data_IF_903418424924
#
_entry.id   IF_903418424924
#
_cell.length_a   1.000
_cell.length_b   1.000
_cell.length_c   1.000
_cell.angle_alpha   90.00
_cell.angle_beta   90.00
_cell.angle_gamma   90.00
#
_symmetry.space_group_name_H-M   'P 1'
#
loop_
_entity.id
_entity.type
_entity.pdbx_description
1 polymer ?
#
# COMPACT_ATOMS: atom_id res chain seq x y z
N UNK A 1 10.54 29.10 -19.51
CA UNK A 1 9.80 28.14 -18.90
C UNK A 1 11.12 26.87 -18.84
N UNK A 2 11.13 26.55 -17.58
CA UNK A 2 11.71 25.67 -16.98
C UNK A 2 11.38 24.41 -17.69
N UNK A 3 12.54 23.48 -17.55
CA UNK A 3 12.14 21.91 -18.27
C UNK A 3 11.44 21.48 -17.36
N UNK A 4 11.59 21.54 -16.26
CA UNK A 4 10.82 20.77 -14.90
C UNK A 4 9.67 21.46 -15.24
N UNK A 5 9.38 22.56 -15.23
CA UNK A 5 7.37 23.02 -15.07
C UNK A 5 6.89 22.39 -16.18
N UNK A 6 7.58 22.25 -17.39
CA UNK A 6 6.76 21.41 -18.44
C UNK A 6 6.69 20.03 -18.28
N UNK A 7 7.81 18.89 -17.73
CA UNK A 7 7.49 18.09 -17.15
C UNK A 7 6.11 17.45 -16.12
N UNK A 8 6.29 18.58 -15.27
CA UNK A 8 5.37 18.46 -13.85
C UNK A 8 4.03 18.66 -14.78
N UNK A 9 3.63 20.10 -15.47
CA UNK A 9 2.21 19.83 -16.19
C UNK A 9 1.81 18.94 -17.01
N UNK A 10 3.01 18.22 -17.95
CA UNK A 10 2.69 17.25 -19.00
C UNK A 10 2.66 15.74 -18.00
N UNK A 11 3.37 15.46 -16.74
CA UNK A 11 2.70 14.39 -15.92
C UNK A 11 1.94 14.99 -15.73
N UNK A 12 1.04 15.89 -15.00
CA UNK A 12 -0.19 15.94 -14.34
C UNK A 12 -1.49 15.89 -15.58
N UNK A 13 -1.12 15.75 -16.81
CA UNK A 13 -2.37 16.07 -17.94
C UNK A 13 -2.55 14.20 -17.92
N UNK A 14 -0.95 13.35 -18.19
CA UNK A 14 -0.89 12.65 -18.47
C UNK A 14 -2.15 11.47 -17.19
N UNK A 15 -1.48 11.96 -16.17
CA UNK A 15 -2.16 11.49 -14.70
C UNK A 15 -3.68 11.50 -14.83
N UNK A 16 -4.50 12.78 -14.99
CA UNK A 16 -5.37 12.94 -15.05
C UNK A 16 -6.29 11.98 -16.05
N UNK A 17 -5.50 11.81 -17.48
CA UNK A 17 -6.35 11.27 -17.98
C UNK A 17 -5.85 9.20 -18.04
N UNK A 18 -5.02 8.75 -17.71
CA UNK A 18 -4.53 7.42 -17.64
C UNK A 18 -4.49 6.68 -15.85
N UNK A 19 -4.23 7.92 -15.21
CA UNK A 19 -4.37 7.36 -13.82
C UNK A 19 -2.58 6.75 -13.35
N UNK A 20 -1.57 7.34 -14.19
CA UNK A 20 -0.19 6.83 -14.33
C UNK A 20 0.60 8.32 -14.65
N UNK A 21 1.53 8.10 -13.77
CA UNK A 21 2.51 9.03 -13.90
C UNK A 21 3.80 8.57 -15.00
N UNK A 22 4.34 9.92 -15.93
CA UNK A 22 4.58 9.60 -16.60
C UNK A 22 5.93 8.88 -16.55
N UNK A 23 6.38 7.89 -17.15
CA UNK A 23 7.62 7.18 -16.82
C UNK A 23 8.73 7.58 -17.15
N UNK A 24 9.88 7.05 -17.27
CA UNK A 24 11.52 7.34 -17.76
C UNK A 24 11.42 7.61 -19.35
N UNK A 25 11.28 6.68 -19.82
CA UNK A 25 11.56 6.75 -21.13
C UNK A 25 10.43 8.46 -22.31
N UNK A 26 8.92 8.22 -21.46
CA UNK A 26 8.52 9.47 -21.75
C UNK A 26 9.03 10.90 -20.90
N UNK A 27 9.48 10.89 -19.68
CA UNK A 27 10.06 12.23 -19.31
C UNK A 27 11.23 12.02 -20.56
N UNK A 28 12.16 11.31 -20.87
CA UNK A 28 13.24 11.71 -21.82
C UNK A 28 12.91 12.41 -22.97
N UNK A 29 11.42 11.72 -24.07
CA UNK A 29 11.35 12.18 -25.20
C UNK A 29 10.50 13.58 -24.83
N UNK A 30 9.84 14.30 -24.12
CA UNK A 30 9.47 15.23 -23.40
C UNK A 30 10.68 15.78 -23.24
N UNK A 31 11.78 15.99 -22.14
CA UNK A 31 13.19 16.61 -22.46
C UNK A 31 13.95 16.74 -23.46
N UNK A 32 14.19 15.85 -24.56
CA UNK A 32 14.55 15.93 -25.58
C UNK A 32 13.97 16.57 -26.64
N UNK A 33 12.59 17.22 -26.76
CA UNK A 33 11.68 17.55 -27.48
C UNK A 33 12.10 18.86 -27.35
N UNK A 34 11.65 19.21 -25.94
CA UNK A 34 12.23 20.87 -25.63
C UNK A 34 13.71 21.27 -26.00
N UNK A 35 14.48 20.00 -25.61
CA UNK A 35 15.98 20.58 -26.24
C UNK A 35 16.22 20.23 -27.92
N UNK A 36 15.08 19.89 -28.57
CA UNK A 36 15.25 19.78 -30.11
C UNK A 36 16.11 18.30 -30.56
N UNK A 37 15.98 17.11 -29.54
CA UNK A 37 17.14 16.01 -29.80
C UNK A 37 15.68 15.41 -31.33
N UNK A 38 16.29 14.93 -32.06
CA UNK A 38 15.79 13.95 -32.92
C UNK A 38 15.36 12.00 -31.67
N UNK A 39 14.23 11.80 -32.53
CA UNK A 39 14.02 10.31 -32.05
C UNK A 39 15.53 9.36 -31.58
N UNK A 40 16.23 9.30 -32.67
CA UNK A 40 17.65 8.84 -32.39
C UNK A 40 18.33 8.69 -31.83
N UNK A 41 18.67 9.99 -31.40
CA UNK A 41 19.90 10.99 -30.24
C UNK A 41 19.00 10.47 -29.22
N UNK A 42 17.89 10.44 -28.40
CA UNK A 42 16.93 9.89 -27.71
C UNK A 42 16.84 8.33 -27.29
N UNK A 43 16.77 7.89 -28.29
CA UNK A 43 16.98 6.21 -28.47
C UNK A 43 18.55 5.78 -27.97
N UNK A 44 19.42 6.37 -28.33
CA UNK A 44 20.77 6.22 -28.34
C UNK A 44 21.03 6.36 -26.85
N UNK A 45 20.57 7.97 -26.18
CA UNK A 45 20.80 8.26 -24.90
C UNK A 45 20.39 7.14 -23.52
N UNK A 46 19.70 6.70 -24.13
CA UNK A 46 18.49 5.94 -23.31
C UNK A 46 17.89 4.64 -23.47
N UNK A 47 19.32 4.07 -24.21
CA UNK A 47 19.53 2.56 -24.79
C UNK A 47 18.18 1.73 -25.10
N UNK A 48 17.44 2.58 -25.87
CA UNK A 48 16.09 1.78 -26.26
C UNK A 48 16.21 1.90 -28.32
N UNK A 49 15.21 1.13 -28.41
CA UNK A 49 15.35 1.19 -30.34
C UNK A 49 14.55 2.71 -30.55
N UNK A 50 15.26 3.29 -31.85
CA UNK A 50 14.22 4.65 -32.52
C UNK A 50 13.23 4.04 -32.70
N UNK A 51 12.56 2.76 -33.25
CA UNK A 51 11.14 2.90 -33.27
C UNK A 51 10.40 2.31 -31.86
N UNK A 52 10.93 2.00 -30.87
CA UNK A 52 10.08 2.29 -30.09
C UNK A 52 9.85 3.32 -28.95
N UNK A 53 10.96 4.50 -29.02
CA UNK A 53 11.29 6.03 -28.93
C UNK A 53 9.90 6.94 -29.91
N UNK A 54 9.86 6.33 -30.74
CA UNK A 54 8.81 6.85 -31.77
C UNK A 54 7.21 6.22 -31.47
N UNK A 55 6.87 5.08 -31.21
CA UNK A 55 5.48 4.26 -31.00
C UNK A 55 5.39 5.12 -29.34
N UNK A 56 6.27 5.03 -28.19
CA UNK A 56 6.05 5.62 -27.44
C UNK A 56 5.60 7.16 -27.24
N UNK A 57 6.79 8.09 -28.21
CA UNK A 57 6.54 9.04 -28.15
C UNK A 57 4.82 9.67 -28.83
N UNK A 58 4.44 8.64 -29.95
CA UNK A 58 3.25 8.54 -30.83
C UNK A 58 1.74 8.40 -29.68
N UNK A 59 1.93 7.67 -28.72
CA UNK A 59 0.89 7.80 -27.58
C UNK A 59 0.98 8.73 -26.69
N UNK A 60 2.22 9.25 -26.29
CA UNK A 60 2.32 10.29 -25.34
C UNK A 60 1.69 11.80 -26.60
N UNK A 61 2.14 11.95 -27.22
CA UNK A 61 1.40 13.34 -27.89
C UNK A 61 -0.07 12.76 -28.37
N UNK A 62 -0.60 11.46 -28.60
CA UNK A 62 -2.26 11.18 -28.20
C UNK A 62 -2.39 11.65 -27.13
N UNK A 63 -2.18 11.02 -26.27
CA UNK A 63 -3.06 11.70 -24.94
C UNK A 63 -2.89 13.04 -24.61
N UNK A 64 -1.96 13.71 -24.77
CA UNK A 64 -1.47 15.15 -24.44
C UNK A 64 -2.95 16.07 -25.63
N UNK A 65 -2.90 15.39 -26.54
CA UNK A 65 -3.49 16.41 -27.49
C UNK A 65 -5.46 16.06 -27.38
N UNK A 66 -5.56 15.07 -26.58
CA UNK A 66 -7.25 14.71 -25.91
C UNK A 66 -7.32 15.49 -24.69
N UNK A 67 -6.36 15.53 -23.94
CA UNK A 67 -6.76 16.19 -23.05
C UNK A 67 -6.59 18.07 -23.25
N UNK A 68 -5.53 18.28 -24.07
CA UNK A 68 -5.37 19.95 -24.10
C UNK A 68 -6.72 20.36 -25.25
N UNK A 69 -7.57 18.92 -26.13
CA UNK A 69 -8.38 19.47 -27.09
C UNK A 69 -7.90 20.53 -28.54
N UNK A 70 -6.19 19.66 -28.83
CA UNK A 70 -5.65 20.65 -29.83
C UNK A 70 -4.51 19.58 -30.32
N UNK A 71 -4.80 19.51 -31.45
CA UNK A 71 -3.43 18.47 -32.12
C UNK A 71 -1.86 19.00 -31.88
N UNK A 72 -1.39 17.98 -30.66
CA UNK A 72 -0.15 18.17 -30.45
C UNK A 72 0.88 17.06 -30.77
N UNK A 73 1.84 17.81 -31.60
CA UNK A 73 2.94 16.98 -32.07
C UNK A 73 4.25 17.26 -31.29
N UNK A 74 5.68 16.28 -32.04
CA UNK A 74 6.97 16.71 -31.54
C UNK A 74 7.25 17.94 -31.69
N UNK A 75 6.85 18.29 -32.83
CA UNK A 75 7.41 19.66 -33.94
C UNK A 75 6.24 20.79 -33.08
N UNK A 76 5.41 20.53 -32.75
CA UNK A 76 4.73 21.74 -31.99
C UNK A 76 4.70 21.57 -30.43
N UNK A 77 5.08 21.11 -30.22
CA UNK A 77 4.39 20.84 -28.87
C UNK A 77 4.75 21.96 -27.49
N UNK A 78 6.64 22.59 -27.65
CA UNK A 78 7.44 23.49 -27.53
C UNK A 78 6.12 24.97 -27.66
N UNK A 79 6.10 25.14 -28.99
CA UNK A 79 5.02 26.20 -29.13
C UNK A 79 3.99 26.44 -28.51
N UNK A 80 3.40 25.12 -28.07
CA UNK A 80 1.78 24.91 -27.19
C UNK A 80 1.76 25.70 -26.03
N UNK A 81 3.20 24.92 -25.47
CA UNK A 81 3.54 24.86 -23.78
C UNK A 81 4.17 26.72 -23.67
N UNK A 82 5.03 27.21 -24.86
CA UNK A 82 5.57 28.73 -24.18
C UNK A 82 4.44 29.80 -24.67
N UNK A 83 3.14 29.68 -25.33
CA UNK A 83 2.13 30.69 -25.61
C UNK A 83 1.20 30.38 -24.01
N UNK A 84 1.41 29.87 -22.91
CA UNK A 84 0.99 29.92 -22.21
C UNK A 84 -0.74 29.76 -22.01
N UNK A 85 -1.18 29.10 -23.12
CA UNK A 85 -2.34 28.94 -23.60
C UNK A 85 -3.07 27.43 -22.67
N UNK A 86 -2.46 27.14 -22.05
CA UNK A 86 -2.41 25.66 -20.99
C UNK A 86 -2.39 26.11 -19.84
N UNK A 87 -2.04 27.34 -19.06
CA UNK A 87 -2.33 28.07 -18.08
C UNK A 87 -3.82 28.37 -17.57
N UNK A 88 -4.54 29.25 -18.78
CA UNK A 88 -5.43 29.57 -18.84
C UNK A 88 -6.72 28.18 -19.55
N UNK A 89 -6.51 27.93 -20.06
CA UNK A 89 -7.40 26.63 -20.22
C UNK A 89 -7.37 25.46 -19.00
N UNK A 90 -6.60 25.52 -18.19
CA UNK A 90 -6.77 24.50 -17.01
C UNK A 90 -6.95 25.33 -15.60
N UNK A 91 -7.16 26.72 -15.70
CA UNK A 91 -8.13 27.22 -14.81
C UNK A 91 -9.50 27.19 -15.31
N UNK A 92 -9.75 27.57 -16.52
CA UNK A 92 -10.95 27.51 -17.42
C UNK A 92 -11.67 25.89 -17.18
N UNK A 93 -11.30 24.75 -17.15
CA UNK A 93 -11.30 23.98 -17.53
C UNK A 93 -11.83 23.36 -15.67
N UNK A 94 -10.87 23.60 -14.93
CA UNK A 94 -11.27 23.53 -13.06
C UNK A 94 -12.40 24.31 -12.89
N UNK A 95 -12.20 25.71 -13.11
CA UNK A 95 -14.18 26.36 -13.43
C UNK A 95 -14.94 25.87 -14.12
N UNK A 96 -14.74 25.57 -15.51
CA UNK A 96 -15.74 24.78 -15.80
C UNK A 96 -16.57 23.48 -14.98
N UNK A 97 -15.87 22.09 -14.87
CA UNK A 97 -15.59 21.74 -14.00
C UNK A 97 -16.80 21.55 -12.64
N UNK A 98 -16.49 22.96 -11.58
CA UNK A 98 -17.40 23.41 -10.89
C UNK A 98 -18.53 24.41 -11.18
N UNK A 99 -18.53 24.97 -12.47
CA UNK A 99 -19.77 25.49 -13.04
C UNK A 99 -20.68 24.69 -14.00
N UNK A 100 -20.73 23.70 -14.51
CA UNK A 100 -20.98 22.99 -15.98
C UNK A 100 -22.19 22.78 -15.61
N UNK A 101 -23.46 23.13 -16.35
CA UNK A 101 -24.64 22.12 -16.54
C UNK A 101 -24.27 20.97 -16.80
N UNK A 102 -24.60 20.23 -16.80
CA UNK A 102 -25.45 18.64 -16.51
C UNK A 102 -24.33 17.95 -16.00
N UNK A 103 -24.34 17.37 -14.83
CA UNK A 103 -24.34 16.60 -13.99
C UNK A 103 -25.20 16.08 -12.94
N UNK A 104 -26.03 15.52 -13.63
CA UNK A 104 -27.77 14.78 -12.86
C UNK A 104 -27.21 13.39 -12.11
N UNK A 105 -27.17 12.83 -11.00
CA UNK A 105 -27.49 12.37 -10.53
C UNK A 105 -26.29 11.43 -9.34
N UNK A 106 -25.11 12.21 -9.43
CA UNK A 106 -23.99 11.21 -8.36
C UNK A 106 -23.53 12.77 -7.38
N UNK A 107 -23.87 13.63 -7.29
CA UNK A 107 -23.46 14.73 -6.39
C UNK A 107 -24.16 14.93 -5.00
N UNK A 108 -25.44 14.57 -5.60
CA UNK A 108 -26.38 14.64 -3.98
C UNK A 108 -25.74 14.50 -2.88
N UNK A 109 -24.87 13.47 -2.42
CA UNK A 109 -24.46 12.23 -1.26
C UNK A 109 -23.30 13.02 -1.06
N UNK A 110 -22.36 13.87 -1.74
CA UNK A 110 -21.20 14.46 -1.11
C UNK A 110 -21.77 16.34 -0.52
N UNK A 111 -22.57 16.74 -0.97
CA UNK A 111 -23.58 18.01 -0.33
C UNK A 111 -23.84 18.35 0.69
N UNK A 112 -25.02 16.57 0.84
CA UNK A 112 -25.01 16.96 2.20
C UNK A 112 -24.88 16.76 3.59
N UNK A 113 -23.53 16.16 2.87
CA UNK A 113 -22.07 15.92 4.14
C UNK A 113 -21.61 17.32 4.84
N UNK A 114 -21.79 18.14 3.43
CA UNK A 114 -20.88 19.71 3.70
C UNK A 114 -21.89 20.39 4.19
N UNK A 115 -23.17 20.25 3.95
CA UNK A 115 -24.05 21.15 4.43
C UNK A 115 -24.52 21.25 5.72
N UNK A 116 -24.26 19.75 6.15
CA UNK A 116 -24.83 19.59 7.51
C UNK A 116 -23.88 19.70 8.64
N UNK A 117 -22.37 19.99 8.11
CA UNK A 117 -21.28 20.94 8.83
C UNK A 117 -21.35 22.23 9.07
N UNK A 118 -21.40 22.77 7.79
CA UNK A 118 -22.33 23.79 7.81
C UNK A 118 -23.38 24.86 9.09
N UNK A 119 -24.31 23.77 9.14
CA UNK A 119 -25.19 24.16 10.06
C UNK A 119 -24.91 23.48 11.28
N UNK A 120 -24.02 23.01 11.57
CA UNK A 120 -23.32 22.62 13.07
C UNK A 120 -22.53 23.66 13.55
N UNK A 121 -21.51 24.01 12.63
CA UNK A 121 -20.99 25.48 12.87
C UNK A 121 -21.37 26.31 13.20
N UNK A 122 -22.87 26.93 12.74
CA UNK A 122 -23.79 28.31 12.99
C UNK A 122 -24.37 28.09 13.86
N UNK A 123 -24.92 26.78 14.49
CA UNK A 123 -25.43 26.95 15.85
C UNK A 123 -24.68 26.62 16.98
N UNK A 124 -23.40 26.59 17.13
CA UNK A 124 -22.37 26.57 17.53
C UNK A 124 -22.10 28.11 17.94
N UNK A 125 -21.99 28.81 16.93
CA UNK A 125 -21.54 30.50 17.37
C UNK A 125 -21.95 31.52 17.73
N UNK A 126 -23.28 31.14 18.35
CA UNK A 126 -24.70 32.03 18.67
C UNK A 126 -24.12 31.87 20.72
N UNK A 127 -23.73 31.26 21.13
CA UNK A 127 -23.70 30.83 22.87
C UNK A 127 -22.57 30.86 23.04
N UNK A 128 -21.51 31.42 22.53
CA UNK A 128 -20.11 31.47 23.19
C UNK A 128 -19.19 33.20 23.04
N UNK A 129 -19.36 33.77 24.32
CA UNK A 129 -18.87 34.71 24.86
C UNK A 129 -17.74 34.16 25.88
N UNK A 130 -16.91 34.00 25.87
CA UNK A 130 -15.57 34.20 27.11
C UNK A 130 -15.80 32.54 26.87
N UNK A 131 -14.52 31.83 25.89
CA UNK A 131 -13.69 30.41 26.62
C UNK A 131 -12.69 30.62 25.38
N UNK A 132 -11.54 30.79 26.11
CA UNK A 132 -10.31 30.64 25.39
C UNK A 132 -9.97 29.19 24.56
N UNK A 133 -10.14 29.07 23.14
CA UNK A 133 -9.79 28.20 22.18
C UNK A 133 -8.45 27.01 22.84
N UNK A 134 -9.36 25.97 23.49
CA UNK A 134 -8.30 24.96 23.81
C UNK A 134 -8.01 24.02 22.53
N UNK A 135 -7.42 23.84 21.77
CA UNK A 135 -7.15 22.76 20.81
C UNK A 135 -7.32 21.48 21.55
N UNK A 136 -8.89 21.26 20.93
CA UNK A 136 -8.78 20.02 21.90
C UNK A 136 -7.93 19.32 20.97
N UNK A 137 -7.18 18.32 21.86
CA UNK A 137 -5.74 17.28 21.73
C UNK A 137 -6.65 15.86 21.13
N UNK A 138 -6.54 14.96 20.29
CA UNK A 138 -6.99 13.83 20.02
C UNK A 138 -7.15 13.38 20.83
N UNK A 139 -7.85 12.25 21.44
CA UNK A 139 -8.00 10.90 22.53
C UNK A 139 -7.26 9.93 21.75
N UNK A 140 -5.82 9.53 22.32
CA UNK A 140 -5.27 8.44 21.54
C UNK A 140 -5.69 7.57 22.39
N UNK A 141 -5.72 6.47 21.96
CA UNK A 141 -5.49 4.87 22.41
C UNK A 141 -4.74 3.62 22.07
N UNK A 142 -3.37 4.18 22.35
CA UNK A 142 -2.14 2.72 21.91
C UNK A 142 -2.13 1.75 22.48
N UNK A 143 -3.00 1.17 23.82
CA UNK A 143 -2.47 0.33 24.61
C UNK A 143 -2.03 -0.99 24.49
N UNK A 144 -2.68 -1.66 23.52
CA UNK A 144 -2.55 -2.74 22.48
C UNK A 144 -1.00 -2.31 21.72
N UNK A 145 -0.83 -1.42 21.43
CA UNK A 145 0.15 -0.66 20.41
C UNK A 145 1.84 -0.91 20.99
N UNK A 146 2.69 -2.28 20.16
CA UNK A 146 4.00 -2.33 20.95
C UNK A 146 4.91 -1.08 20.56
N UNK A 147 5.98 -0.77 21.84
CA UNK A 147 6.89 0.21 21.71
C UNK A 147 7.87 0.50 20.43
N UNK A 148 8.19 0.82 19.49
CA UNK A 148 8.59 1.49 18.75
C UNK A 148 9.88 1.92 19.24
N UNK A 149 10.97 1.18 19.00
CA UNK A 149 12.49 1.59 19.31
C UNK A 149 13.28 2.50 18.34
N UNK A 150 12.73 1.85 16.64
CA UNK A 150 13.57 2.55 15.93
C UNK A 150 12.45 2.26 14.19
N UNK A 151 12.86 2.95 13.43
CA UNK A 151 11.37 3.52 12.39
C UNK A 151 13.37 4.12 11.15
N UNK A 152 12.97 3.27 10.13
CA UNK A 152 14.31 3.29 8.95
C UNK A 152 13.33 3.52 7.85
N UNK A 153 13.62 5.22 7.75
CA UNK A 153 12.95 5.58 6.39
C UNK A 153 11.30 5.68 5.59
N UNK A 154 11.00 5.60 4.76
CA UNK A 154 9.76 5.13 4.82
C UNK A 154 9.04 6.53 4.30
N UNK A 155 9.63 7.34 3.80
CA UNK A 155 9.14 8.74 4.02
C UNK A 155 8.00 8.75 2.34
N UNK A 156 8.04 7.86 1.43
CA UNK A 156 7.41 7.99 0.26
C UNK A 156 6.22 7.21 0.64
N UNK A 157 5.96 5.99 1.92
CA UNK A 157 4.64 5.59 1.92
C UNK A 157 4.07 6.53 2.97
N UNK A 158 4.61 6.97 3.93
CA UNK A 158 4.17 7.88 4.98
C UNK A 158 3.15 8.71 4.23
N UNK A 159 4.01 9.90 3.29
CA UNK A 159 3.21 10.82 2.60
C UNK A 159 2.40 10.12 1.13
N UNK A 160 2.21 9.46 1.10
CA UNK A 160 1.29 8.12 0.19
C UNK A 160 0.15 8.10 1.42
N UNK A 161 -0.06 7.57 2.17
CA UNK A 161 -0.80 7.31 3.50
C UNK A 161 -1.21 8.29 3.85
N UNK A 162 -0.81 10.04 4.30
CA UNK A 162 -0.82 11.00 4.54
C UNK A 162 -1.88 11.47 3.37
N UNK A 163 -1.41 11.53 2.59
CA UNK A 163 -2.67 12.57 1.50
C UNK A 163 -3.66 11.12 0.80
N UNK A 164 -3.99 10.18 1.13
CA UNK A 164 -5.32 9.14 0.84
C UNK A 164 -5.99 9.60 2.20
N UNK A 165 -5.49 9.89 3.37
CA UNK A 165 -6.69 10.21 4.74
C UNK A 165 -6.69 10.87 4.40
N UNK A 166 -6.23 12.29 4.23
CA UNK A 166 -6.50 14.13 4.52
C UNK A 166 -6.99 14.61 3.63
N UNK A 167 -5.94 14.26 2.07
CA UNK A 167 -6.45 14.91 0.51
C UNK A 167 -7.67 14.38 0.48
N UNK A 168 -7.65 13.02 0.03
CA UNK A 168 -8.05 11.61 -0.98
C UNK A 168 -9.52 11.33 0.16
N UNK A 169 -9.69 11.36 1.39
CA UNK A 169 -10.96 11.11 2.16
C UNK A 169 -11.06 9.59 2.12
N UNK A 170 -10.00 8.65 1.65
CA UNK A 170 -10.18 7.47 1.85
C UNK A 170 -10.80 6.84 3.61
N UNK A 171 -11.33 5.83 3.14
CA UNK A 171 -11.82 5.12 4.44
C UNK A 171 -11.42 4.09 4.84
N UNK A 172 -10.93 3.18 4.03
CA UNK A 172 -10.57 1.96 4.24
C UNK A 172 -9.17 2.50 3.08
N UNK A 173 -8.04 1.08 4.23
CA UNK A 173 -6.82 1.20 3.78
C UNK A 173 -6.34 0.17 4.80
N UNK A 174 -5.82 -0.85 3.09
CA UNK A 174 -4.99 -2.08 3.80
C UNK A 174 -3.36 -2.20 3.55
N UNK A 175 -2.36 -1.94 4.26
CA UNK A 175 -1.57 -2.10 4.26
C UNK A 175 -1.00 -3.51 4.57
N UNK A 176 -0.64 -4.09 3.33
CA UNK A 176 -0.11 -5.49 3.07
C UNK A 176 1.45 -5.67 3.10
N UNK A 177 1.97 -6.69 3.27
CA UNK A 177 3.52 -7.16 2.74
C UNK A 177 4.32 -8.41 3.56
N UNK A 178 5.04 -8.81 3.30
CA UNK A 178 5.40 -9.82 4.30
C UNK A 178 5.81 -9.53 5.55
N UNK A 179 5.38 -11.24 6.65
CA UNK A 179 6.02 -10.90 8.61
C UNK A 179 7.43 -9.64 8.18
N UNK A 180 7.33 -8.74 9.17
CA UNK A 180 8.32 -8.28 9.69
C UNK A 180 9.37 -6.93 8.28
N UNK A 181 8.31 -6.87 7.60
CA UNK A 181 8.55 -5.33 6.55
C UNK A 181 8.30 -4.41 7.00
N UNK A 182 7.50 -4.15 8.43
CA UNK A 182 7.29 -2.83 8.91
C UNK A 182 6.05 -1.93 9.07
N UNK A 183 4.84 -3.10 8.48
CA UNK A 183 3.51 -2.71 8.51
C UNK A 183 3.35 -2.07 9.58
N UNK A 184 3.25 -2.53 10.91
CA UNK A 184 2.88 -2.00 12.57
C UNK A 184 3.51 -0.90 12.75
N UNK A 185 5.01 -0.96 12.65
CA UNK A 185 5.92 0.68 12.49
C UNK A 185 5.40 1.53 12.02
N UNK A 186 5.12 1.52 10.72
CA UNK A 186 4.75 2.36 9.65
C UNK A 186 3.52 2.87 9.87
N UNK A 187 2.04 2.14 10.48
CA UNK A 187 0.84 2.45 10.83
C UNK A 187 1.25 3.43 11.97
N UNK A 188 2.03 2.73 13.33
CA UNK A 188 2.26 3.89 14.35
C UNK A 188 3.19 4.86 13.93
N UNK A 189 4.28 5.01 13.61
CA UNK A 189 5.63 6.19 13.35
C UNK A 189 4.12 7.11 12.47
N UNK A 190 3.28 7.00 11.86
CA UNK A 190 2.08 8.25 10.73
C UNK A 190 1.39 8.50 11.99
N UNK A 191 0.88 8.40 12.77
CA UNK A 191 0.16 8.73 13.67
C UNK A 191 1.02 10.22 14.07
N UNK A 192 1.97 10.60 14.59
CA UNK A 192 2.86 12.12 14.73
C UNK A 192 2.73 12.62 13.65
N UNK A 193 2.61 12.37 12.93
CA UNK A 193 2.89 13.33 11.98
C UNK A 193 0.81 13.64 11.13
N UNK A 194 0.01 12.98 11.71
CA UNK A 194 -1.37 13.16 11.18
C UNK A 194 -2.35 13.45 12.36
N UNK A 195 -1.78 13.31 13.81
CA UNK A 195 -2.92 13.19 14.72
C UNK A 195 -3.42 14.30 15.16
N UNK A 196 -3.34 15.83 14.63
CA UNK A 196 -3.87 16.73 14.72
C UNK A 196 -5.44 16.72 14.03
N UNK A 197 -4.91 16.15 12.83
CA UNK A 197 -6.25 16.15 11.74
C UNK A 197 -7.64 14.97 12.18
N UNK A 198 -7.52 14.28 13.50
CA UNK A 198 -8.10 13.15 13.96
C UNK A 198 -8.90 13.84 15.42
N UNK A 199 -9.61 13.67 16.09
CA UNK A 199 -10.61 13.22 16.83
C UNK A 199 -10.25 12.12 18.13
N UNK A 200 -10.29 11.14 17.35
CA UNK A 200 -10.03 9.48 18.19
C UNK A 200 -8.58 9.13 17.56
N UNK A 201 -7.99 7.95 18.09
CA UNK A 201 -6.54 7.44 17.47
C UNK A 201 -6.86 6.40 18.35
N UNK A 202 -7.33 5.12 17.49
CA UNK A 202 -7.09 3.80 18.55
C UNK A 202 -6.69 2.75 17.29
N UNK A 203 -5.54 2.15 18.32
CA UNK A 203 -5.11 1.13 17.74
C UNK A 203 -5.28 -0.36 18.56
N UNK A 204 -5.63 -1.50 17.93
CA UNK A 204 -6.40 -2.79 18.15
C UNK A 204 -5.17 -3.96 17.42
N UNK A 205 -4.52 -4.70 18.42
CA UNK A 205 -3.73 -5.91 17.91
C UNK A 205 -4.93 -7.12 17.66
N UNK A 206 -5.33 -7.74 16.59
CA UNK A 206 -6.09 -8.90 16.58
C UNK A 206 -5.21 -10.33 16.28
N UNK A 207 -3.87 -10.26 17.09
CA UNK A 207 -2.89 -11.21 17.13
C UNK A 207 -3.97 -13.15 17.73
N UNK A 208 -4.51 -12.03 19.00
CA UNK A 208 -5.56 -13.27 19.84
C UNK A 208 -7.02 -13.51 18.74
N UNK A 209 -6.75 -13.53 17.97
CA UNK A 209 -8.13 -13.40 17.05
C UNK A 209 -9.19 -13.42 17.41
N UNK A 210 -9.92 -12.35 18.28
CA UNK A 210 -11.11 -11.92 18.75
C UNK A 210 -11.99 -11.95 17.94
N UNK A 211 -13.09 -12.26 18.23
CA UNK A 211 -14.63 -11.88 17.20
C UNK A 211 -15.01 -10.87 17.23
N UNK A 212 -15.72 -10.36 16.15
CA UNK A 212 -16.03 -8.92 15.70
C UNK A 212 -16.84 -8.60 16.67
N UNK A 213 -17.81 -9.69 17.66
CA UNK A 213 -18.57 -9.28 18.91
C UNK A 213 -17.20 -8.11 19.83
N UNK A 214 -16.32 -8.70 20.26
CA UNK A 214 -15.39 -8.28 20.74
C UNK A 214 -14.91 -7.12 20.71
N UNK A 215 -14.22 -7.37 19.09
CA UNK A 215 -13.23 -6.20 19.03
C UNK A 215 -14.81 -4.97 18.89
N UNK A 216 -15.98 -4.80 18.45
CA UNK A 216 -16.73 -4.15 17.96
C UNK A 216 -16.59 -3.41 20.24
N UNK A 217 -16.72 -4.30 21.02
CA UNK A 217 -17.01 -3.66 22.37
C UNK A 217 -16.18 -2.70 22.64
N UNK A 218 -14.58 -3.62 22.58
CA UNK A 218 -13.22 -2.72 22.89
C UNK A 218 -13.55 -1.32 22.41
N UNK A 219 -13.78 -0.78 20.86
CA UNK A 219 -13.76 0.14 20.70
C UNK A 219 -14.66 0.69 20.87
N UNK A 220 -16.27 0.58 20.94
CA UNK A 220 -17.23 1.11 21.59
C UNK A 220 -16.92 1.36 23.14
N UNK A 221 -16.38 0.91 23.94
CA UNK A 221 -15.53 0.96 25.22
C UNK A 221 -15.04 2.95 25.46
N UNK A 222 -14.36 3.03 24.46
CA UNK A 222 -13.29 4.13 24.32
C UNK A 222 -14.14 5.57 24.27
N UNK A 223 -15.75 5.65 23.50
CA UNK A 223 -16.30 6.35 23.13
C UNK A 223 -17.47 6.09 24.46
N UNK A 224 -18.09 5.05 25.02
CA UNK A 224 -18.84 4.71 25.77
C UNK A 224 -18.76 5.52 27.28
N UNK A 225 -17.27 5.32 27.57
CA UNK A 225 -16.56 5.61 29.32
C UNK A 225 -16.45 7.69 29.19
N UNK A 226 -16.79 7.84 28.15
CA UNK A 226 -16.70 9.06 27.89
C UNK A 226 -18.56 10.14 27.92
N UNK A 227 -19.37 9.18 26.87
CA UNK A 227 -20.66 9.44 27.17
C UNK A 227 -21.34 8.94 28.26
N UNK A 228 -20.67 7.92 29.17
CA UNK A 228 -21.54 7.69 30.12
C UNK A 228 -22.80 6.27 29.48
N UNK A 229 -22.72 6.06 28.09
CA UNK A 229 -23.56 5.16 27.44
C UNK A 229 -23.58 3.47 27.75
N UNK A 230 -24.30 2.75 27.78
CA UNK A 230 -24.30 1.46 27.69
C UNK A 230 -23.97 0.80 26.33
N UNK A 231 -22.89 0.20 26.14
CA UNK A 231 -23.15 -0.85 24.79
C UNK A 231 -23.77 -1.60 25.05
N UNK A 232 -24.57 -1.68 23.28
CA UNK A 232 -25.49 -2.65 22.92
C UNK A 232 -25.23 -4.27 23.12
N UNK A 233 -25.98 -5.19 23.60
CA UNK A 233 -25.72 -6.66 23.48
C UNK A 233 -25.61 -7.06 21.66
N UNK A 234 -26.66 -6.57 21.25
CA UNK A 234 -26.64 -7.20 19.97
C UNK A 234 -25.34 -6.93 18.96
N UNK A 235 -24.66 -7.38 17.94
CA UNK A 235 -23.97 -6.88 16.87
C UNK A 235 -24.63 -5.47 16.32
N UNK A 236 -25.59 -6.00 15.37
CA UNK A 236 -26.04 -5.00 14.65
C UNK A 236 -26.08 -3.88 15.11
N UNK A 237 -26.60 -3.77 16.57
CA UNK A 237 -26.74 -2.44 17.03
C UNK A 237 -25.51 -1.62 18.00
N UNK A 238 -24.52 -2.91 18.17
CA UNK A 238 -22.91 -2.29 18.27
C UNK A 238 -22.09 -1.48 16.63
N UNK A 239 -22.49 -2.15 15.94
CA UNK A 239 -22.08 -1.96 14.49
C UNK A 239 -22.60 -0.52 14.54
N UNK A 240 -24.03 -0.09 14.46
CA UNK A 240 -24.74 1.01 14.19
C UNK A 240 -24.50 2.12 15.04
N UNK A 241 -23.66 2.12 16.13
CA UNK A 241 -23.57 2.59 17.15
C UNK A 241 -21.99 3.08 16.75
N UNK A 242 -21.25 2.05 16.36
CA UNK A 242 -19.51 2.49 15.98
C UNK A 242 -19.83 3.46 14.42
N UNK A 243 -20.68 3.20 13.64
CA UNK A 243 -21.21 3.79 12.71
C UNK A 243 -21.56 5.25 12.88
N UNK A 244 -22.58 5.65 13.94
CA UNK A 244 -22.55 7.08 14.28
C UNK A 244 -21.33 7.85 15.15
N UNK A 245 -20.66 7.00 15.94
CA UNK A 245 -19.21 7.53 16.16
C UNK A 245 -18.48 8.23 15.11
N UNK A 246 -18.60 7.23 14.09
CA UNK A 246 -17.48 7.37 13.14
C UNK A 246 -17.96 8.55 12.09
N UNK A 247 -19.43 8.73 12.29
CA UNK A 247 -20.02 9.95 11.61
C UNK A 247 -19.69 11.74 12.49
N UNK A 248 -19.53 11.43 13.85
CA UNK A 248 -20.02 12.62 14.58
C UNK A 248 -18.36 12.59 15.14
N UNK A 249 -17.28 11.88 14.60
CA UNK A 249 -15.76 12.59 14.79
C UNK A 249 -15.17 11.88 13.59
N UNK A 250 -13.77 12.46 13.31
CA UNK A 250 -12.83 11.83 12.65
C UNK A 250 -11.66 10.74 13.26
N UNK A 251 -12.33 10.07 13.30
CA UNK A 251 -10.95 8.66 13.84
C UNK A 251 -10.45 7.79 12.78
N UNK A 252 -9.35 7.43 13.41
CA UNK A 252 -8.29 6.87 12.96
C UNK A 252 -7.99 5.41 13.53
N UNK A 253 -8.60 4.27 13.10
CA UNK A 253 -8.75 3.20 13.54
C UNK A 253 -7.10 2.06 13.04
N UNK A 254 -6.17 1.60 13.74
CA UNK A 254 -5.63 0.87 13.42
C UNK A 254 -5.98 -0.69 13.73
N UNK A 255 -6.25 -1.89 13.06
CA UNK A 255 -5.59 -2.97 13.04
C UNK A 255 -5.29 -3.86 12.94
N UNK A 256 -4.12 -4.08 13.44
CA UNK A 256 -3.30 -5.15 13.42
C UNK A 256 -3.32 -6.66 13.00
N UNK A 257 -2.53 -7.60 12.60
CA UNK A 257 -2.78 -8.52 12.52
C UNK A 257 -3.99 -9.31 12.22
N UNK A 258 -4.58 -8.59 11.00
CA UNK A 258 -5.37 -9.33 10.66
C UNK A 258 -5.63 -10.50 10.15
N UNK A 259 -4.53 -11.18 9.46
CA UNK A 259 -4.28 -12.47 8.95
C UNK A 259 -4.73 -13.59 10.03
N UNK A 260 -4.99 -13.32 11.29
CA UNK A 260 -4.97 -14.30 12.60
C UNK A 260 -6.27 -14.82 12.20
N UNK A 261 -7.27 -13.82 11.76
CA UNK A 261 -8.84 -14.52 11.12
C UNK A 261 -8.60 -15.14 10.49
N UNK A 262 -7.89 -15.44 9.70
CA UNK A 262 -8.19 -16.21 8.46
C UNK A 262 -7.80 -17.99 8.70
N UNK A 263 -8.42 -18.92 8.35
CA UNK A 263 -7.90 -20.15 8.66
C UNK A 263 -6.68 -20.51 8.11
N UNK A 264 -5.52 -21.17 8.68
CA UNK A 264 -4.75 -22.51 7.96
C UNK A 264 -4.85 -23.59 7.42
N UNK A 265 -4.20 -23.40 6.46
CA UNK A 265 -4.40 -24.78 5.64
C UNK A 265 -5.49 -24.71 4.39
N UNK A 266 -5.82 -24.03 4.90
CA UNK A 266 -6.62 -23.11 2.92
C UNK A 266 -6.49 -21.66 2.02
N UNK A 267 -6.93 -21.77 1.21
CA UNK A 267 -6.17 -20.84 0.62
C UNK A 267 -6.40 -19.34 1.19
N UNK A 268 -5.39 -18.60 0.73
CA UNK A 268 -5.72 -16.61 1.69
C UNK A 268 -6.87 -15.97 1.20
N UNK A 269 -6.99 -15.48 2.59
CA UNK A 269 -8.07 -14.74 3.00
C UNK A 269 -9.61 -15.51 3.45
N UNK A 270 -9.22 -16.82 3.54
CA UNK A 270 -10.58 -17.94 3.68
C UNK A 270 -10.84 -17.43 5.65
N UNK A 271 -11.55 -16.42 6.20
CA UNK A 271 -12.25 -16.57 7.55
C UNK A 271 -11.82 -17.62 7.82
N UNK A 272 -12.01 -17.91 9.55
CA UNK A 272 -12.23 -19.20 10.36
C UNK A 272 -13.69 -19.34 10.71
N UNK A 273 -14.29 -20.28 10.58
CA UNK A 273 -15.73 -20.36 11.33
C UNK A 273 -15.76 -19.31 12.48
N UNK A 274 -17.23 -18.34 12.38
CA UNK A 274 -17.03 -17.23 13.06
C UNK A 274 -16.79 -16.13 13.01
N UNK A 275 -15.68 -16.02 12.32
CA UNK A 275 -15.26 -14.67 11.91
C UNK A 275 -15.55 -14.14 10.49
N UNK A 276 -16.48 -14.67 10.00
CA UNK A 276 -16.81 -14.57 8.58
C UNK A 276 -17.60 -12.80 8.64
N UNK A 277 -18.25 -12.25 9.66
CA UNK A 277 -18.69 -11.23 10.05
C UNK A 277 -17.64 -9.80 9.79
N UNK A 278 -16.25 -9.92 9.86
CA UNK A 278 -15.60 -9.01 9.26
C UNK A 278 -15.80 -8.47 8.08
N UNK A 279 -15.75 -9.97 7.36
CA UNK A 279 -16.09 -9.20 5.55
C UNK A 279 -17.33 -8.09 5.46
N UNK A 280 -18.42 -8.22 5.96
CA UNK A 280 -19.26 -7.56 6.21
C UNK A 280 -18.62 -6.25 7.29
N UNK A 281 -18.18 -5.51 8.02
CA UNK A 281 -17.62 -5.00 9.01
C UNK A 281 -16.56 -4.29 7.81
N UNK A 282 -15.66 -4.85 6.68
CA UNK A 282 -14.94 -4.19 5.98
C UNK A 282 -16.02 -3.46 5.40
N UNK A 283 -16.71 -4.21 4.37
CA UNK A 283 -17.64 -3.57 3.52
C UNK A 283 -18.69 -2.27 3.64
N UNK A 284 -18.86 -2.36 5.15
CA UNK A 284 -19.66 -1.65 5.73
C UNK A 284 -18.68 -0.16 5.87
N UNK A 285 -17.30 -0.27 6.07
CA UNK A 285 -16.28 0.85 6.25
C UNK A 285 -16.29 1.49 4.82
N UNK A 286 -16.50 0.67 4.02
CA UNK A 286 -15.60 1.37 2.53
C UNK A 286 -17.67 1.67 1.97
N UNK A 287 -18.51 1.53 2.86
CA UNK A 287 -19.99 2.01 1.69
C UNK A 287 -20.57 2.94 3.00
N UNK A 288 -20.57 2.63 3.78
CA UNK A 288 -21.21 4.10 4.49
C UNK A 288 -20.54 5.41 4.77
N UNK A 289 -21.15 6.45 4.66
CA UNK A 289 -20.50 7.78 4.50
C UNK A 289 -20.25 8.38 5.90
N UNK A 290 -18.97 7.99 5.82
CA UNK A 290 -18.45 8.80 7.60
C UNK A 290 -17.32 9.36 7.04
N UNK A 291 -16.39 10.16 8.06
CA UNK A 291 -15.23 11.15 7.89
C UNK A 291 -13.81 10.68 8.28
N UNK A 292 -13.93 8.91 8.80
CA UNK A 292 -13.02 8.46 9.59
C UNK A 292 -12.32 7.54 8.39
N UNK A 293 -10.94 6.95 9.39
CA UNK A 293 -10.45 5.93 8.28
C UNK A 293 -9.54 4.98 9.09
N UNK A 294 -9.70 3.93 8.50
CA UNK A 294 -9.87 2.48 9.41
C UNK A 294 -8.17 1.83 8.10
N UNK A 295 -7.27 1.45 9.11
CA UNK A 295 -6.82 0.94 7.97
C UNK A 295 -6.45 -0.60 8.61
N UNK A 296 -6.08 -1.47 8.31
CA UNK A 296 -5.92 -3.01 8.10
C UNK A 296 -4.36 -3.26 7.98
N UNK A 297 -4.06 -3.94 8.93
CA UNK A 297 -2.30 -4.51 8.50
C UNK A 297 -2.30 -5.39 8.58
N UNK A 298 -1.88 -6.24 7.67
CA UNK A 298 -1.59 -7.94 7.01
C UNK A 298 -0.43 -8.53 6.47
N UNK A 299 -0.05 -9.73 6.46
CA UNK A 299 0.52 -10.52 5.24
C UNK A 299 0.10 -11.16 4.59
N UNK A 300 -1.48 -11.24 4.44
CA UNK A 300 -2.39 -12.06 3.59
C UNK A 300 -3.49 -10.84 3.35
N UNK A 301 -3.63 -10.89 1.83
CA UNK A 301 -4.86 -10.00 1.95
C UNK A 301 -5.96 -10.53 1.96
N UNK A 302 -7.07 -10.12 2.52
CA UNK A 302 -8.32 -10.41 2.61
C UNK A 302 -8.60 -10.26 0.88
N UNK A 303 -9.74 -11.10 1.33
CA UNK A 303 -10.67 -11.61 -0.34
C UNK A 303 -11.80 -10.40 -0.94
N UNK A 304 -12.36 -9.72 0.51
CA UNK A 304 -13.60 -8.88 0.19
C UNK A 304 -12.89 -7.60 -0.41
N UNK A 305 -11.45 -7.15 -0.08
CA UNK A 305 -10.83 -5.94 -0.40
C UNK A 305 -11.03 -5.79 -2.08
N UNK A 306 -10.45 -6.43 -2.41
CA UNK A 306 -9.88 -6.79 -4.04
C UNK A 306 -11.59 -6.51 -4.91
N UNK A 307 -12.31 -7.14 -4.29
CA UNK A 307 -13.80 -6.75 -5.26
C UNK A 307 -14.49 -5.55 -4.60
N UNK A 308 -13.72 -4.75 -3.50
CA UNK A 308 -14.24 -3.66 -2.82
C UNK A 308 -13.29 -2.51 -3.50
N UNK A 309 -12.02 -3.05 -4.13
CA UNK A 309 -11.44 -1.78 -4.52
C UNK A 309 -11.48 -1.74 -6.20
N UNK A 310 -12.55 -3.06 -6.55
CA UNK A 310 -13.09 -3.00 -8.17
C UNK A 310 -14.19 -1.78 -8.01
N UNK A 311 -14.96 -2.20 -7.47
CA UNK A 311 -16.18 -1.03 -7.06
C UNK A 311 -15.40 0.65 -7.07
N UNK A 312 -14.70 0.65 -7.22
CA UNK A 312 -14.55 2.18 -6.85
C UNK A 312 -14.75 3.03 -5.48
N UNK A 313 -14.50 1.87 -4.53
CA UNK A 313 -15.27 2.26 -3.14
C UNK A 313 -13.98 3.74 -2.51
N UNK A 314 -14.19 4.24 -1.69
CA UNK A 314 -13.09 4.95 -1.05
C UNK A 314 -12.35 4.19 -0.01
N UNK A 315 -11.59 2.97 -0.97
CA UNK A 315 -10.28 1.98 -0.51
C UNK A 315 -9.37 2.27 -1.46
N UNK A 316 -7.93 1.87 -0.57
CA UNK A 316 -6.77 1.74 -1.54
C UNK A 316 -5.99 0.68 -0.31
N UNK A 317 -5.29 0.33 -1.41
CA UNK A 317 -3.95 -0.85 -0.62
C UNK A 317 -2.79 -0.64 -1.08
N UNK A 318 -1.75 -0.15 0.57
CA UNK A 318 -0.49 -0.25 -0.04
C UNK A 318 0.46 -1.31 0.39
N UNK A 319 0.97 -1.74 -0.29
CA UNK A 319 2.18 -3.31 -0.67
C UNK A 319 3.14 -2.17 -0.15
N UNK A 320 3.42 -2.48 1.18
CA UNK A 320 4.95 -2.68 1.65
C UNK A 320 5.98 -3.29 0.96
N UNK A 321 7.16 -2.56 0.45
CA UNK A 321 8.19 -3.42 -0.33
C UNK A 321 9.42 -3.68 0.90
N UNK A 322 10.52 -3.90 0.37
CA UNK A 322 11.76 -3.92 0.69
C UNK A 322 12.19 -2.97 0.92
N UNK A 323 12.66 -2.83 2.23
CA UNK A 323 13.77 -1.39 2.73
C UNK A 323 14.53 -0.78 1.26
N UNK A 324 15.08 0.20 0.53
CA UNK A 324 16.04 0.37 -0.14
C UNK A 324 17.50 0.50 0.43
N UNK A 325 17.96 1.48 0.51
CA UNK A 325 19.28 1.83 1.14
C UNK A 325 19.20 2.30 2.81
N UNK A 326 17.84 2.69 2.93
CA UNK A 326 18.13 3.17 4.02
C UNK A 326 18.05 1.43 5.32
N UNK A 327 17.87 0.15 4.72
CA UNK A 327 18.30 -1.04 5.06
C UNK A 327 19.63 -1.20 5.42
N UNK A 328 20.44 0.07 5.53
CA UNK A 328 22.01 0.03 5.83
C UNK A 328 21.95 0.60 7.00
N UNK A 329 21.09 1.74 7.16
CA UNK A 329 20.43 2.00 8.94
C UNK A 329 20.81 0.84 10.20
N UNK A 330 20.14 -0.21 9.47
CA UNK A 330 20.17 -1.50 10.47
C UNK A 330 21.69 -2.21 10.94
N UNK A 331 22.44 -2.13 9.95
CA UNK A 331 24.07 -2.49 9.98
C UNK A 331 24.78 -1.71 11.29
N UNK A 332 24.40 -0.11 10.51
CA UNK A 332 25.25 0.96 11.11
C UNK A 332 24.91 1.01 12.50
N UNK A 333 23.52 0.50 12.94
CA UNK A 333 23.25 0.93 14.39
C UNK A 333 23.83 -0.30 14.91
N UNK A 334 23.99 -1.61 14.87
CA UNK A 334 24.79 -3.13 14.90
C UNK A 334 26.17 -2.79 14.71
N UNK A 335 26.82 -1.67 14.06
CA UNK A 335 28.28 -1.83 14.34
C UNK A 335 28.81 -2.56 13.17
N UNK A 336 28.32 -2.88 12.23
CA UNK A 336 28.64 -4.11 10.98
C UNK A 336 29.62 -3.23 10.28
N UNK A 337 30.92 -4.20 10.43
CA UNK A 337 31.77 -3.76 9.52
C UNK A 337 31.71 -4.01 7.92
N UNK A 338 32.61 -3.57 7.24
CA UNK A 338 32.46 -3.79 5.36
C UNK A 338 31.09 -3.06 4.89
N UNK A 339 31.28 -1.65 5.53
CA UNK A 339 29.87 -1.13 4.47
C UNK A 339 29.65 -1.48 3.10
N UNK A 340 30.72 -1.90 2.23
CA UNK A 340 31.03 -2.36 0.73
C UNK A 340 30.26 -3.61 0.33
N UNK A 341 30.19 -4.39 1.33
CA UNK A 341 29.13 -5.59 1.44
C UNK A 341 28.21 -5.64 1.44
N UNK A 342 27.45 -4.78 2.27
CA UNK A 342 26.07 -4.38 2.63
C UNK A 342 25.25 -4.69 1.86
N UNK A 343 25.05 -4.21 0.65
CA UNK A 343 23.84 -4.47 0.03
C UNK A 343 24.01 -5.73 -0.34
N UNK A 344 24.54 -6.70 -0.70
CA UNK A 344 24.89 -8.17 -0.56
C UNK A 344 24.13 -8.88 0.07
N UNK A 345 24.11 -8.57 1.92
CA UNK A 345 23.10 -8.96 2.40
C UNK A 345 22.27 -8.42 2.47
N UNK A 346 21.50 -7.26 1.62
CA UNK A 346 20.27 -6.41 1.61
C UNK A 346 19.38 -7.36 0.14
N UNK A 347 20.31 -7.53 -0.47
CA UNK A 347 19.79 -8.59 -1.39
C UNK A 347 19.49 -9.89 -1.41
N UNK A 348 20.04 -10.56 -0.72
CA UNK A 348 19.99 -11.52 -0.15
C UNK A 348 19.04 -12.08 0.83
N UNK A 349 18.25 -10.98 2.21
CA UNK A 349 17.75 -11.19 2.98
C UNK A 349 16.36 -9.83 2.24
N UNK A 350 16.41 -9.86 1.08
CA UNK A 350 15.11 -9.13 0.68
C UNK A 350 15.31 -7.76 1.09
N UNK A 351 15.81 -7.01 1.67
CA UNK A 351 15.65 -5.81 2.69
C UNK A 351 15.01 -5.75 3.98
N UNK A 352 14.35 -7.07 4.15
CA UNK A 352 13.11 -6.88 5.03
C UNK A 352 13.99 -6.72 6.18
N UNK A 353 13.57 -5.72 7.33
CA UNK A 353 14.39 -4.82 8.08
C UNK A 353 14.26 -6.04 9.34
N UNK A 354 13.08 -6.79 9.74
CA UNK A 354 13.28 -7.73 10.77
C UNK A 354 14.17 -8.94 10.50
N UNK A 355 14.75 -9.48 8.82
CA UNK A 355 15.20 -10.48 8.68
C UNK A 355 16.95 -10.08 8.58
N UNK A 356 16.85 -8.50 7.99
CA UNK A 356 18.11 -8.10 8.40
C UNK A 356 18.17 -7.47 9.55
N UNK A 357 18.31 -7.71 10.72
CA UNK A 357 18.01 -7.24 12.37
C UNK A 357 18.65 -8.65 12.78
N UNK A 358 18.00 -9.37 12.86
CA UNK A 358 18.08 -10.99 12.79
C UNK A 358 19.88 -11.81 12.75
N UNK A 359 19.70 -11.38 11.02
CA UNK A 359 21.36 -11.83 10.63
C UNK A 359 22.74 -10.92 11.11
N UNK A 360 22.27 -9.03 11.38
CA UNK A 360 22.76 -8.86 11.97
C UNK A 360 23.44 -8.86 13.00
N UNK A 361 22.58 -9.64 14.09
CA UNK A 361 22.83 -10.00 15.50
C UNK A 361 23.67 -11.25 15.35
N UNK A 362 22.95 -12.21 14.44
CA UNK A 362 24.32 -12.91 14.06
C UNK A 362 25.07 -12.91 14.01
N UNK A 363 25.89 -12.16 12.85
CA UNK A 363 27.25 -11.40 12.44
C UNK A 363 27.64 -10.92 13.43
N UNK A 364 27.30 -10.15 14.25
CA UNK A 364 27.88 -9.20 15.68
C UNK A 364 28.32 -10.47 16.81
N UNK A 365 27.22 -11.93 17.00
CA UNK A 365 27.65 -12.94 18.12
C UNK A 365 29.04 -13.99 17.71
N UNK A 366 28.72 -14.06 15.89
CA UNK A 366 29.62 -15.28 15.82
C UNK A 366 30.72 -14.70 14.97
N UNK A 367 30.58 -13.58 14.33
CA UNK A 367 32.09 -13.12 12.73
C UNK A 367 32.63 -11.66 13.57
N UNK A 368 31.93 -11.58 15.06
CA UNK A 368 32.45 -10.33 15.47
C UNK A 368 32.35 -8.74 14.67
N UNK A 369 31.31 -8.74 14.23
CA UNK A 369 30.82 -7.81 13.38
C UNK A 369 31.31 -7.51 11.81
N UNK A 370 32.16 -9.02 11.48
CA UNK A 370 32.80 -8.87 10.14
C UNK A 370 31.72 -9.51 9.20
N UNK A 371 31.11 -8.38 8.41
CA UNK A 371 30.15 -9.11 7.09
C UNK A 371 30.73 -9.88 6.01
N UNK A 372 32.11 -9.33 5.64
CA UNK A 372 32.99 -9.87 4.81
C UNK A 372 33.19 -11.65 5.13
N UNK A 373 33.08 -12.57 6.71
CA UNK A 373 33.42 -13.37 6.69
C UNK A 373 32.55 -14.18 6.93
N UNK A 374 31.12 -13.88 7.24
CA UNK A 374 29.63 -14.25 7.37
C UNK A 374 29.49 -14.89 5.35
N UNK A 375 30.17 -13.76 4.92
CA UNK A 375 29.82 -13.85 3.12
C UNK A 375 30.92 -15.15 2.81
N UNK A 376 31.37 -15.56 3.07
CA UNK A 376 32.54 -16.60 2.54
C UNK A 376 31.78 -18.09 2.41
N UNK A 377 30.17 -18.33 3.37
CA UNK A 377 29.39 -19.04 3.38
C UNK A 377 28.59 -18.57 1.76
N UNK A 378 28.91 -19.75 0.78
CA UNK A 378 27.44 -19.37 -0.47
C UNK A 378 26.39 -19.61 -0.34
N UNK A 379 25.71 -19.64 0.58
CA UNK A 379 24.19 -20.35 0.64
C UNK A 379 23.38 -19.10 1.36
N UNK A 380 22.21 -18.69 1.10
CA UNK A 380 21.20 -17.65 2.95
C UNK A 380 21.58 -18.81 3.42
N UNK A 381 22.16 -17.97 4.64
CA UNK A 381 22.07 -18.83 6.34
C UNK A 381 20.41 -18.53 6.47
N UNK A 382 19.96 -19.71 7.03
CA UNK A 382 18.52 -19.04 7.73
C UNK A 382 19.06 -19.61 9.12
N UNK A 383 19.11 -18.13 9.96
CA UNK A 383 19.02 -18.65 12.10
C UNK A 383 17.79 -19.44 12.75
N UNK A 384 18.08 -19.69 13.30
CA UNK A 384 17.21 -20.28 14.23
C UNK A 384 15.67 -19.29 13.81
N UNK A 385 16.56 -18.17 14.52
CA UNK A 385 14.82 -17.45 14.52
C UNK A 385 13.93 -16.64 13.19
N UNK A 386 14.96 -16.89 12.49
CA UNK A 386 14.49 -16.52 10.35
C UNK A 386 13.78 -18.02 10.02
N UNK A 387 14.27 -19.37 10.68
CA UNK A 387 13.89 -20.54 10.11
C UNK A 387 12.14 -20.53 10.93
N UNK A 388 12.03 -19.84 12.12
CA UNK A 388 10.47 -19.90 12.88
C UNK A 388 9.89 -19.39 12.05
N UNK A 389 10.15 -18.11 11.55
CA UNK A 389 9.54 -17.06 10.69
C UNK A 389 9.21 -17.72 9.49
N UNK A 390 10.17 -18.60 8.68
CA UNK A 390 9.33 -19.13 7.35
C UNK A 390 8.06 -20.39 7.68
N UNK A 391 8.80 -20.89 8.50
CA UNK A 391 8.17 -21.61 9.22
C UNK A 391 6.71 -21.51 9.39
N UNK A 392 6.43 -20.52 10.26
CA UNK A 392 4.86 -20.14 10.62
C UNK A 392 4.30 -19.75 8.60
N UNK A 393 4.94 -18.82 8.11
CA UNK A 393 4.55 -18.49 6.42
C UNK A 393 4.12 -19.98 6.16
N UNK A 394 5.24 -21.05 6.13
CA UNK A 394 4.89 -22.65 5.20
C UNK A 394 3.56 -23.07 6.09
N UNK A 395 3.33 -23.19 6.92
CA UNK A 395 2.31 -23.92 7.85
C UNK A 395 1.16 -23.51 7.76
N UNK A 396 0.97 -22.50 7.38
CA UNK A 396 -0.27 -21.53 6.70
C UNK A 396 -0.82 -21.98 5.63
N UNK A 397 -0.07 -22.49 4.98
CA UNK A 397 -0.47 -22.57 3.75
C UNK A 397 -1.25 -23.88 3.20
N UNK A 398 -2.39 -24.10 2.34
CA UNK A 398 -2.51 -25.40 1.71
C UNK A 398 -1.97 -26.38 1.51
N UNK A 399 -2.09 -27.46 1.24
CA UNK A 399 -1.86 -28.81 0.53
C UNK A 399 -1.52 -28.41 -1.33
N UNK A 400 -2.36 -27.55 -1.62
CA UNK A 400 -1.93 -27.01 -2.89
C UNK A 400 -0.89 -25.89 -3.04
N UNK A 401 -1.37 -25.46 -2.34
CA UNK A 401 -0.39 -24.58 -2.36
C UNK A 401 1.46 -24.97 -1.89
N UNK A 402 1.78 -25.67 -0.97
CA UNK A 402 2.66 -26.58 -0.49
C UNK A 402 3.14 -27.23 -1.68
N UNK A 403 2.20 -28.20 -2.72
CA UNK A 403 2.24 -28.79 -3.87
C UNK A 403 2.73 -27.32 -4.95
N UNK A 404 2.38 -26.38 -4.72
CA UNK A 404 3.34 -25.49 -6.03
C UNK A 404 4.61 -24.58 -5.55
N UNK A 405 4.49 -24.33 -4.44
CA UNK A 405 5.71 -23.84 -4.13
C UNK A 405 7.14 -24.54 -4.09
N UNK A 406 6.53 -26.20 -3.48
CA UNK A 406 7.54 -27.23 -3.74
C UNK A 406 8.03 -27.02 -5.05
N UNK A 407 7.51 -27.52 -6.39
CA UNK A 407 7.74 -27.28 -7.15
C UNK A 407 8.54 -26.22 -7.90
N UNK A 408 7.85 -25.16 -7.67
CA UNK A 408 8.75 -23.65 -7.92
C UNK A 408 10.07 -23.64 -7.24
N UNK A 409 10.12 -24.08 -6.17
CA UNK A 409 11.49 -23.82 -5.02
C UNK A 409 12.24 -25.13 -5.63
N UNK A 410 11.97 -26.53 -6.44
CA UNK A 410 12.81 -27.45 -6.74
C UNK A 410 13.56 -26.75 -8.13
N UNK A 411 12.63 -25.82 -8.92
CA UNK A 411 13.21 -25.53 -10.09
C UNK A 411 14.40 -24.99 -10.26
N UNK A 412 15.21 -24.74 -10.82
CA UNK A 412 16.77 -24.11 -11.32
C UNK A 412 16.05 -22.96 -11.62
N UNK A 413 15.02 -22.69 -12.60
CA UNK A 413 14.67 -21.45 -13.52
C UNK A 413 13.45 -21.54 -13.10
N UNK A 414 12.82 -19.72 -12.97
CA UNK A 414 11.71 -19.40 -12.88
C UNK A 414 10.53 -20.17 -14.29
N UNK A 415 9.03 -20.64 -13.59
CA UNK A 415 8.37 -21.44 -14.49
C UNK A 415 7.44 -20.80 -14.48
N UNK A 416 6.63 -21.03 -15.90
CA UNK A 416 5.34 -20.57 -15.98
C UNK A 416 4.33 -21.34 -15.42
N UNK A 417 2.91 -21.16 -15.87
CA UNK A 417 1.74 -21.84 -15.28
C UNK A 417 1.88 -22.80 -16.04
N UNK A 418 2.02 -22.98 -17.37
CA UNK A 418 2.67 -24.32 -18.06
C UNK A 418 3.33 -25.45 -17.67
N UNK A 419 4.27 -25.13 -17.21
CA UNK A 419 5.71 -25.85 -16.73
C UNK A 419 5.09 -26.38 -15.22
N UNK A 420 4.22 -25.38 -14.74
CA UNK A 420 3.59 -25.78 -13.48
C UNK A 420 2.79 -27.03 -13.04
N UNK A 421 1.87 -26.54 -13.82
CA UNK A 421 0.56 -27.74 -14.51
C UNK A 421 1.18 -28.94 -14.72
N UNK A 422 2.17 -29.01 -15.55
CA UNK A 422 2.34 -30.42 -16.38
C UNK A 422 3.46 -31.04 -14.86
N UNK A 423 4.22 -30.64 -14.09
CA UNK A 423 4.34 -31.05 -12.90
C UNK A 423 3.51 -31.28 -11.30
N UNK A 424 2.69 -30.57 -11.27
CA UNK A 424 1.47 -30.93 -10.77
C UNK A 424 0.35 -31.83 -11.08
N UNK A 425 -0.38 -32.22 -10.22
CA UNK A 425 -1.65 -33.04 -10.43
C UNK A 425 -2.98 -32.43 -9.87
N UNK A 426 -2.80 -30.91 -10.00
CA UNK A 426 -3.96 -29.83 -10.61
C UNK A 426 -4.70 -29.86 -11.74
N UNK A 427 -6.14 -29.53 -11.72
CA UNK A 427 -6.80 -29.15 -12.57
C UNK A 427 -6.51 -27.31 -12.49
N UNK A 428 -6.57 -27.11 -14.06
CA UNK A 428 -6.25 -25.60 -14.39
C UNK A 428 -7.08 -24.41 -13.61
N UNK A 429 -8.39 -24.58 -13.21
CA UNK A 429 -8.79 -23.72 -12.05
C UNK A 429 -8.07 -23.81 -10.38
N UNK A 430 -7.72 -25.09 -9.81
CA UNK A 430 -7.32 -25.06 -9.18
C UNK A 430 -5.81 -24.27 -9.02
N UNK A 431 -5.13 -24.90 -10.16
CA UNK A 431 -3.45 -23.98 -10.39
C UNK A 431 -3.56 -22.71 -10.41
N UNK A 432 -4.47 -22.11 -10.75
CA UNK A 432 -4.95 -20.51 -10.96
C UNK A 432 -5.08 -20.01 -9.50
N UNK A 433 -6.62 -20.41 -8.98
CA UNK A 433 -6.30 -20.07 -7.79
C UNK A 433 -5.57 -20.06 -7.02
N UNK A 434 -4.47 -21.22 -6.68
CA UNK A 434 -3.37 -21.27 -5.73
C UNK A 434 -2.32 -20.64 -5.92
N UNK A 435 -1.82 -20.20 -7.40
CA UNK A 435 -0.88 -19.14 -7.71
C UNK A 435 -1.09 -17.54 -7.46
N UNK A 436 -2.85 -17.54 -7.65
CA UNK A 436 -3.50 -16.29 -6.97
C UNK A 436 -3.39 -16.41 -5.38
N UNK A 437 -3.41 -17.24 -5.23
CA UNK A 437 -3.52 -17.30 -3.42
C UNK A 437 -2.03 -17.01 -2.59
N UNK A 438 -0.94 -17.48 -3.94
CA UNK A 438 0.77 -17.27 -2.70
C UNK A 438 0.46 -16.37 -2.99
N UNK A 439 0.57 -15.61 -3.84
CA UNK A 439 0.60 -14.21 -4.63
C UNK A 439 -0.05 -12.96 -3.66
N UNK A 440 -1.40 -13.57 -2.90
CA UNK A 440 -1.80 -12.67 -1.86
C UNK A 440 -1.14 -12.76 -0.57
N UNK A 441 -0.23 -13.49 -0.50
CA UNK A 441 0.91 -14.47 0.59
C UNK A 441 2.11 -13.37 0.61
N UNK A 442 2.44 -12.72 -0.81
CA UNK A 442 3.49 -12.07 -1.15
C UNK A 442 4.88 -13.23 -0.86
N UNK A 443 4.30 -14.58 -0.84
CA UNK A 443 5.60 -15.76 -1.52
C UNK A 443 5.95 -16.56 -2.78
N UNK A 444 4.88 -15.40 -3.28
CA UNK A 444 5.24 -16.04 -5.00
C UNK A 444 4.72 -14.43 -5.66
N UNK A 445 5.76 -14.01 -6.61
CA UNK A 445 6.24 -12.53 -7.63
C UNK A 445 5.84 -13.38 -8.97
N UNK A 446 5.38 -12.11 -9.36
CA UNK A 446 5.25 -12.47 -10.67
C UNK A 446 6.22 -11.53 -11.65
N UNK A 447 6.89 -12.05 -12.32
CA UNK A 447 8.06 -11.81 -13.47
C UNK A 447 7.59 -11.72 -15.00
N UNK A 448 7.21 -10.81 -15.64
CA UNK A 448 7.46 -10.92 -17.22
C UNK A 448 8.77 -10.95 -17.74
N UNK A 449 9.17 -11.68 -18.46
CA UNK A 449 10.17 -12.19 -19.44
C UNK A 449 9.51 -12.86 -21.15
N UNK A 450 10.53 -12.21 -22.00
CA UNK A 450 9.66 -12.50 -22.97
C UNK A 450 8.26 -12.69 -23.87
N UNK A 451 7.18 -11.51 -23.32
CA UNK A 451 6.25 -11.95 -23.15
C UNK A 451 5.63 -13.05 -22.46
N UNK A 452 6.30 -13.73 -21.69
CA UNK A 452 5.96 -14.72 -21.06
C UNK A 452 5.57 -14.36 -19.67
N UNK A 453 4.74 -14.96 -18.84
CA UNK A 453 4.65 -14.96 -17.02
C UNK A 453 4.84 -15.91 -16.84
N UNK A 454 6.22 -15.57 -15.57
CA UNK A 454 7.06 -16.19 -14.74
C UNK A 454 6.48 -16.00 -12.92
N UNK A 455 6.31 -17.40 -12.46
CA UNK A 455 6.48 -17.32 -10.83
C UNK A 455 7.54 -17.47 -10.26
N UNK A 456 7.96 -16.48 -9.56
CA UNK A 456 9.03 -17.05 -8.69
C UNK A 456 8.83 -16.82 -6.81
N UNK A 457 9.40 -18.17 -6.30
CA UNK A 457 9.16 -17.50 -5.06
C UNK A 457 10.55 -16.81 -4.25
N UNK A 458 9.57 -16.35 -2.83
CA UNK A 458 10.54 -15.59 -2.34
C UNK A 458 11.91 -16.05 -1.99
N UNK A 459 13.18 -15.84 -2.13
CA UNK A 459 14.61 -16.95 -1.91
C UNK A 459 14.76 -17.27 -1.05
N UNK A 460 14.02 -16.86 0.44
CA UNK A 460 14.26 -17.36 1.70
C UNK A 460 13.80 -18.34 1.88
N UNK A 461 12.09 -18.47 1.73
CA UNK A 461 11.38 -19.18 1.34
C UNK A 461 11.65 -20.51 0.57
N UNK A 462 12.44 -20.50 -0.31
CA UNK A 462 12.45 -21.46 -1.18
C UNK A 462 13.89 -22.55 -0.56
N UNK A 463 14.35 -21.49 -0.40
CA UNK A 463 15.83 -22.06 0.65
C UNK A 463 15.13 -23.00 1.82
N UNK A 464 14.43 -22.21 2.14
CA UNK A 464 13.28 -22.90 3.57
C UNK A 464 13.01 -24.45 3.06
N UNK A 465 12.34 -24.16 2.22
CA UNK A 465 11.50 -25.11 1.86
C UNK A 465 12.37 -26.49 1.03
N UNK A 466 13.55 -26.14 0.38
CA UNK A 466 14.33 -27.29 0.07
C UNK A 466 15.28 -28.10 1.30
N UNK A 467 15.13 -27.88 2.61
CA UNK A 467 15.53 -28.25 3.63
C UNK A 467 14.44 -29.02 4.15
N UNK A 468 13.42 -28.89 3.92
CA UNK A 468 12.02 -29.37 4.86
C UNK A 468 11.28 -30.74 4.05
#
# INVERSE_FOLDING_TARGET
MDIEEVLELADHLIFTKTGKHLDHLQQAILRGTIQNCTYSEIAEDHYASESHVKWVGSELWKIISEELGETVKKSNFRGIFEKGRIYKNHQSAIVKNITGENVTVNNHLNVSCKTERAKAQQQNESNLNDTQTTLNQPHIDLNDAPKITKFYDRTQELSTLEKWMIEDGVQLITLLGLSGIGKTTLSLHLIDGIKTNFDYIIYRSLSFAPTLDETLTNLLEIFCNQDKIEIPLKLETKLSQLFNYLRQYRCLIILDDIQMLFCEGQLAGYYQSGYENYQLFYKKIAEVCHQSCVILNSWEKPREIEKIEFENRPVRTLILGSLSLAAQDIFRDKNLSNPETWDILINIYQGNPLWLGMIATLIQELFNSRVIEFLYYDEPILCDSLQEQLKLHFQRLSPQEKTVITVLSNSPESLNLQSVLTQTKLSNSELLNTIQSLIRRFLVVREEKDNMTFFIVNPLLKEYVKRV
#
